data_IF_692413736883
#
_entry.id   IF_692413736883
#
_cell.length_a   1.000
_cell.length_b   1.000
_cell.length_c   1.000
_cell.angle_alpha   90.00
_cell.angle_beta   90.00
_cell.angle_gamma   90.00
#
_symmetry.space_group_name_H-M   'P 1'
#
loop_
_entity.id
_entity.type
_entity.pdbx_description
1 polymer ?
#
# COMPACT_ATOMS: atom_id res chain seq x y z
N UNK A 1 -5.28 -0.67 3.44
CA UNK A 1 -5.47 0.23 4.54
C UNK A 1 -6.72 -0.76 5.79
N UNK A 2 -6.39 -0.73 6.38
CA UNK A 2 -7.27 -1.23 7.57
C UNK A 2 -7.96 -0.01 8.34
N UNK A 3 -9.30 0.08 8.14
CA UNK A 3 -10.50 1.20 8.28
C UNK A 3 -11.55 0.68 8.88
N UNK A 4 -12.06 1.04 10.24
CA UNK A 4 -13.14 0.48 11.09
C UNK A 4 -12.87 -0.95 11.12
N UNK A 5 -12.08 -1.59 11.26
CA UNK A 5 -11.52 -3.13 11.11
C UNK A 5 -12.15 -4.03 9.91
N UNK A 6 -12.28 -3.13 8.55
CA UNK A 6 -12.45 -3.22 7.57
C UNK A 6 -10.86 -3.37 6.49
N UNK A 7 -10.65 -4.16 5.66
CA UNK A 7 -9.90 -4.07 4.89
C UNK A 7 -10.09 -3.52 3.67
N UNK A 8 -9.13 -2.37 3.28
CA UNK A 8 -9.80 -1.45 2.19
C UNK A 8 -8.81 -1.40 1.04
N UNK A 9 -9.10 -1.73 0.01
CA UNK A 9 -7.88 -1.21 -1.15
C UNK A 9 -7.46 0.26 -1.02
N UNK A 10 -6.10 0.40 -1.02
CA UNK A 10 -5.75 1.67 -1.43
C UNK A 10 -6.07 1.79 -2.96
N UNK A 11 -6.51 2.95 -3.57
CA UNK A 11 -6.44 3.09 -4.65
C UNK A 11 -5.66 4.23 -5.19
N UNK A 12 -5.74 5.32 -4.51
CA UNK A 12 -4.51 6.18 -4.84
C UNK A 12 -4.45 7.52 -3.79
N UNK A 13 -3.09 7.89 -3.96
CA UNK A 13 -2.47 8.72 -2.98
C UNK A 13 -2.73 10.22 -3.41
N UNK A 14 -2.98 11.00 -2.72
CA UNK A 14 -2.40 12.44 -3.40
C UNK A 14 -2.42 13.74 -2.34
N UNK A 15 -1.03 14.19 -2.81
CA UNK A 15 -0.24 14.12 -4.15
C UNK A 15 0.36 12.78 -4.10
N UNK A 16 0.91 12.39 -3.47
CA UNK A 16 2.15 11.27 -3.55
C UNK A 16 1.85 10.27 -2.19
N UNK A 17 2.30 9.01 -2.41
CA UNK A 17 2.43 8.07 -1.14
C UNK A 17 3.24 8.92 0.04
N UNK A 18 3.17 8.44 0.87
CA UNK A 18 3.77 9.47 2.21
C UNK A 18 5.22 7.96 2.53
N UNK A 19 5.35 7.26 2.11
CA UNK A 19 6.73 6.27 2.19
C UNK A 19 6.63 5.51 0.68
N UNK A 20 8.55 6.07 1.16
CA UNK A 20 9.11 5.49 -0.06
C UNK A 20 10.14 4.84 0.28
N UNK A 21 10.64 2.98 -0.21
CA UNK A 21 11.79 2.36 0.19
C UNK A 21 13.02 3.05 -0.39
N UNK A 22 12.99 4.21 -1.46
CA UNK A 22 14.30 4.74 -1.00
C UNK A 22 14.77 5.57 -0.02
N UNK A 23 13.86 6.03 0.83
CA UNK A 23 13.81 6.95 1.96
C UNK A 23 15.25 5.91 2.94
N UNK A 24 14.74 4.43 2.94
CA UNK A 24 16.05 3.39 3.12
C UNK A 24 17.33 3.14 2.49
N UNK A 25 17.89 3.82 1.50
CA UNK A 25 18.74 3.26 0.64
C UNK A 25 18.55 2.18 -0.19
N UNK A 26 16.90 1.84 -0.32
CA UNK A 26 16.78 0.20 -0.79
C UNK A 26 15.70 0.55 -1.80
N UNK A 27 16.11 -0.54 -2.77
CA UNK A 27 15.15 -0.09 -4.14
C UNK A 27 14.68 -1.70 -4.76
N UNK A 28 12.83 -1.82 -4.07
CA UNK A 28 12.47 -2.93 -4.61
C UNK A 28 12.47 -3.67 -5.62
N UNK A 29 12.70 -4.84 -5.50
CA UNK A 29 12.49 -5.29 -7.21
C UNK A 29 11.29 -6.17 -7.32
N UNK A 30 10.70 -6.04 -8.33
CA UNK A 30 9.51 -6.84 -9.21
C UNK A 30 9.25 -8.01 -8.20
N UNK A 31 7.97 -8.46 -8.04
CA UNK A 31 7.69 -9.89 -6.92
C UNK A 31 7.31 -10.87 -8.67
N UNK A 32 5.81 -10.07 -8.99
CA UNK A 32 5.77 -11.26 -9.90
C UNK A 32 5.02 -10.04 -11.09
N UNK A 33 4.23 -10.81 -12.16
CA UNK A 33 4.07 -10.09 -13.37
C UNK A 33 2.20 -8.77 -12.51
N UNK A 34 1.98 -10.02 -11.58
CA UNK A 34 1.11 -8.70 -10.88
C UNK A 34 1.39 -8.07 -9.61
N UNK A 35 2.40 -7.80 -9.24
CA UNK A 35 3.30 -6.60 -8.91
C UNK A 35 4.16 -6.58 -9.04
N UNK A 36 4.43 -5.63 -10.38
CA UNK A 36 6.00 -5.04 -10.33
C UNK A 36 6.61 -4.07 -9.79
N UNK A 37 5.89 -3.10 -8.95
CA UNK A 37 6.86 -2.35 -8.07
C UNK A 37 7.55 -3.13 -6.87
N UNK A 38 6.98 -4.63 -6.41
CA UNK A 38 7.89 -5.52 -5.69
C UNK A 38 7.58 -5.36 -4.26
N UNK A 39 6.73 -4.34 -3.77
CA UNK A 39 6.63 -4.14 -2.55
C UNK A 39 4.85 -3.88 -2.43
N UNK A 40 4.59 -4.15 -0.96
CA UNK A 40 2.57 -4.03 -0.75
C UNK A 40 3.07 -3.25 0.78
N UNK A 41 2.08 -2.19 1.19
CA UNK A 41 1.87 -1.65 2.27
C UNK A 41 0.73 -1.58 2.30
N UNK A 42 0.64 -2.59 4.03
CA UNK A 42 -0.69 -2.16 4.43
C UNK A 42 -0.74 -0.65 5.79
N UNK A 43 -1.41 0.16 5.17
CA UNK A 43 -1.57 1.24 6.22
C UNK A 43 -2.89 1.21 7.10
N UNK A 44 -3.28 1.72 8.16
CA UNK A 44 -4.49 1.66 9.18
C UNK A 44 -4.55 3.18 9.70
N UNK A 45 -5.58 2.74 10.85
CA UNK A 45 -5.56 4.41 11.37
C UNK A 45 -5.47 3.77 12.87
N UNK A 46 -4.23 4.56 13.87
CA UNK A 46 -4.35 4.13 15.41
C UNK A 46 -4.11 6.13 15.51
N UNK A 47 -5.22 6.23 16.56
CA UNK A 47 -5.56 6.97 17.33
C UNK A 47 -6.12 8.52 16.66
N UNK A 48 -6.74 7.89 15.24
CA UNK A 48 -7.08 8.77 14.24
C UNK A 48 -5.97 9.28 13.62
N UNK A 49 -5.35 8.92 13.31
CA UNK A 49 -3.84 9.34 12.75
C UNK A 49 -3.42 7.73 11.78
N UNK A 50 -3.10 7.98 10.18
CA UNK A 50 -2.49 7.44 9.26
C UNK A 50 -1.11 6.99 9.82
N UNK A 51 -0.75 5.36 9.75
CA UNK A 51 -0.14 4.83 9.88
C UNK A 51 0.20 3.94 8.78
N UNK A 52 1.71 3.45 8.83
CA UNK A 52 2.10 2.09 8.08
C UNK A 52 2.39 0.85 8.89
N UNK A 53 1.14 -0.03 8.72
CA UNK A 53 1.18 -0.83 10.15
C UNK A 53 1.99 -2.50 9.60
N UNK A 54 2.23 -2.28 8.55
CA UNK A 54 2.72 -3.46 7.60
C UNK A 54 3.33 -3.52 6.02
N UNK A 55 4.49 -3.84 5.98
CA UNK A 55 4.98 -3.76 4.58
C UNK A 55 5.37 -5.34 4.15
N UNK A 56 5.76 -5.89 3.13
CA UNK A 56 6.16 -7.00 2.18
C UNK A 56 6.90 -6.18 1.03
N UNK A 57 8.20 -6.87 0.97
CA UNK A 57 8.99 -6.39 -0.04
C UNK A 57 9.91 -7.16 -0.83
N UNK A 58 10.06 -6.87 -1.95
CA UNK A 58 11.88 -7.63 -2.29
C UNK A 58 12.41 -7.41 -2.57
N UNK A 59 13.89 -7.53 -2.15
CA UNK A 59 14.88 -6.80 -2.14
C UNK A 59 16.16 -7.93 -2.18
N UNK A 60 16.34 -7.67 -3.90
CA UNK A 60 17.86 -8.66 -4.03
C UNK A 60 18.83 -7.66 -4.56
N UNK A 61 19.84 -8.22 -4.11
CA UNK A 61 21.38 -7.75 -4.75
C UNK A 61 22.20 -8.58 -5.42
N UNK A 62 22.87 -7.92 -6.77
CA UNK A 62 24.00 -8.41 -7.68
C UNK A 62 25.00 -9.16 -6.66
N UNK A 63 25.64 -10.71 -6.85
CA UNK A 63 26.73 -11.18 -6.12
C UNK A 63 27.47 -11.23 -7.09
N UNK A 64 28.63 -10.22 -6.74
CA UNK A 64 30.08 -9.37 -7.57
C UNK A 64 29.87 -9.79 -8.88
N UNK A 65 30.85 -10.18 -9.77
CA UNK A 65 30.76 -10.19 -11.26
C UNK A 65 30.12 -11.46 -11.83
N UNK A 66 29.17 -12.14 -10.91
CA UNK A 66 28.49 -13.06 -11.82
C UNK A 66 27.13 -13.17 -12.23
N UNK A 67 26.80 -11.92 -11.88
CA UNK A 67 25.27 -11.79 -12.58
C UNK A 67 24.31 -12.39 -11.79
N UNK A 68 24.14 -13.23 -10.92
CA UNK A 68 23.46 -13.80 -10.16
C UNK A 68 22.59 -12.97 -8.64
N UNK A 69 21.41 -12.59 -8.84
CA UNK A 69 20.50 -11.93 -8.18
C UNK A 69 20.60 -13.21 -6.35
N UNK A 70 20.67 -12.38 -5.55
CA UNK A 70 20.42 -13.23 -4.22
C UNK A 70 20.02 -12.04 -3.59
N UNK A 71 18.56 -13.04 -2.77
CA UNK A 71 17.48 -11.98 -1.85
C UNK A 71 18.37 -11.78 -0.84
N UNK A 72 18.28 -9.85 -0.19
CA UNK A 72 18.78 -10.14 0.81
C UNK A 72 17.99 -9.44 1.94
N UNK A 73 18.63 -9.11 3.36
CA UNK A 73 17.30 -8.74 4.47
C UNK A 73 17.34 -7.30 4.28
N UNK A 74 16.29 -6.66 4.56
CA UNK A 74 16.09 -5.20 4.07
C UNK A 74 16.31 -4.85 6.00
N UNK A 75 16.56 -3.35 5.54
CA UNK A 75 16.96 -2.54 6.95
C UNK A 75 15.48 -2.47 7.80
N UNK A 76 15.71 -1.91 9.08
CA UNK A 76 15.13 -1.74 10.12
C UNK A 76 13.92 -0.54 10.00
N UNK A 77 13.17 -0.72 9.97
CA UNK A 77 11.97 0.05 9.56
C UNK A 77 11.25 0.80 10.66
N UNK A 78 11.38 1.75 11.56
CA UNK A 78 11.04 2.41 12.64
C UNK A 78 11.41 1.43 13.88
N UNK A 79 12.63 0.84 13.87
CA UNK A 79 12.49 -0.08 14.97
C UNK A 79 12.49 -1.30 15.19
N UNK A 80 11.43 -2.11 13.48
CA UNK A 80 11.47 -3.31 13.33
C UNK A 80 11.83 -4.03 12.20
N UNK A 81 12.83 -5.13 12.67
CA UNK A 81 13.77 -5.88 11.58
C UNK A 81 12.49 -6.58 10.88
N UNK A 82 13.50 -6.74 9.70
CA UNK A 82 12.45 -8.04 8.62
C UNK A 82 12.58 -9.22 9.01
N UNK A 83 11.37 -9.77 8.64
CA UNK A 83 11.29 -11.36 8.72
C UNK A 83 11.81 -11.71 7.15
N UNK A 84 12.92 -12.32 7.25
CA UNK A 84 12.77 -12.73 5.82
C UNK A 84 11.97 -14.54 5.72
N UNK A 85 11.71 -14.15 4.44
CA UNK A 85 10.67 -15.47 4.26
C UNK A 85 10.64 -16.25 2.79
N UNK A 86 10.88 -17.35 2.48
CA UNK A 86 11.08 -17.73 0.96
C UNK A 86 9.49 -17.69 0.42
N UNK A 87 8.62 -16.79 0.01
CA UNK A 87 7.91 -16.65 -0.67
C UNK A 87 7.61 -15.06 -1.78
N UNK A 88 6.56 -14.63 -2.20
CA UNK A 88 6.44 -13.98 -3.02
C UNK A 88 7.22 -12.53 -2.99
N UNK A 89 7.08 -12.39 -1.34
CA UNK A 89 7.99 -11.03 -0.77
C UNK A 89 8.90 -11.58 0.48
N UNK A 90 9.87 -11.47 -0.18
CA UNK A 90 11.29 -11.75 0.40
C UNK A 90 11.73 -11.26 2.00
N UNK A 91 11.24 -9.95 2.22
CA UNK A 91 11.09 -9.41 3.73
C UNK A 91 9.95 -9.04 4.23
N UNK A 92 9.63 -9.54 5.20
CA UNK A 92 8.07 -8.91 5.52
C UNK A 92 8.25 -8.36 7.12
N UNK A 93 7.83 -6.79 7.12
CA UNK A 93 7.73 -6.25 8.11
C UNK A 93 6.15 -5.94 9.16
N UNK A 94 5.79 -6.67 10.42
CA UNK A 94 4.97 -6.39 11.16
C UNK A 94 5.12 -5.65 12.45
N UNK A 95 3.61 -4.50 12.54
CA UNK A 95 3.68 -3.65 13.70
C UNK A 95 4.61 -2.93 13.93
N UNK A 96 4.60 -2.49 12.12
CA UNK A 96 5.63 -1.63 12.08
C UNK A 96 5.42 0.11 12.91
N UNK A 97 4.25 0.18 13.21
CA UNK A 97 3.48 1.52 13.50
C UNK A 97 3.99 2.78 12.94
N UNK A 98 4.84 3.11 11.81
CA UNK A 98 5.40 4.21 11.31
C UNK A 98 4.42 5.40 11.84
N UNK A 99 4.45 6.62 12.04
CA UNK A 99 3.28 7.63 11.81
C UNK A 99 3.79 8.61 10.57
N UNK A 100 3.30 9.18 9.99
CA UNK A 100 3.41 10.34 8.99
C UNK A 100 3.04 11.09 9.68
N UNK A 101 3.88 12.51 9.13
CA UNK A 101 3.04 14.11 9.28
C UNK A 101 3.05 14.51 7.78
N UNK A 102 1.67 13.98 7.39
CA UNK A 102 1.47 13.75 5.91
C UNK A 102 0.14 15.04 5.62
N UNK A 103 -0.28 15.69 4.67
CA UNK A 103 -1.07 16.28 4.38
C UNK A 103 -1.29 15.91 3.19
N UNK A 104 -2.88 15.55 2.71
CA UNK A 104 -3.20 14.75 1.86
C UNK A 104 -4.62 13.94 1.17
N UNK A 105 -4.67 13.40 0.26
CA UNK A 105 -5.83 12.86 0.68
C UNK A 105 -5.51 10.88 -0.20
N UNK A 106 -6.38 10.14 0.37
CA UNK A 106 -6.24 8.35 0.11
C UNK A 106 -7.40 8.21 -0.39
N UNK A 107 -8.03 7.84 -1.74
CA UNK A 107 -9.10 7.09 -1.76
C UNK A 107 -8.97 5.52 -1.10
N UNK A 108 -9.93 5.01 -1.04
CA UNK A 108 -9.66 3.53 -0.43
C UNK A 108 -11.40 3.28 -1.08
N UNK A 109 -10.77 1.54 -1.35
CA UNK A 109 -12.41 0.74 -1.91
C UNK A 109 -12.38 -0.14 -1.26
N UNK A 110 -13.43 -0.79 -1.12
CA UNK A 110 -14.11 -1.95 -0.90
C UNK A 110 -15.30 -2.83 -1.12
N UNK A 111 -15.54 -4.41 -1.60
CA UNK A 111 -16.50 -4.97 -2.36
C UNK A 111 -16.33 -4.90 -3.84
N UNK A 112 -15.29 -5.53 -4.12
CA UNK A 112 -14.78 -5.49 -5.52
C UNK A 112 -15.68 -6.17 -6.30
N UNK A 113 -16.16 -5.89 -7.18
CA UNK A 113 -17.42 -6.43 -7.78
C UNK A 113 -16.64 -7.27 -9.53
N UNK A 114 -16.72 -8.40 -9.65
CA UNK A 114 -15.43 -9.77 -10.60
C UNK A 114 -15.54 -8.77 -11.73
N UNK A 115 -17.00 -8.33 -12.05
CA UNK A 115 -17.82 -8.25 -14.08
C UNK A 115 -16.78 -7.32 -14.40
N UNK A 116 -16.21 -6.37 -13.34
CA UNK A 116 -15.26 -5.14 -13.86
C UNK A 116 -13.71 -4.97 -13.96
N UNK A 117 -13.44 -6.75 -13.66
CA UNK A 117 -12.14 -6.89 -13.70
C UNK A 117 -11.21 -7.19 -14.59
N UNK A 118 -10.16 -6.02 -14.39
CA UNK A 118 -9.07 -5.69 -15.75
C UNK A 118 -8.15 -6.06 -14.84
N UNK A 119 -7.22 -6.53 -16.02
CA UNK A 119 -6.25 -7.99 -15.57
C UNK A 119 -5.29 -7.04 -15.68
N UNK A 120 -4.75 -6.32 -16.13
CA UNK A 120 -4.04 -5.21 -16.51
C UNK A 120 -4.03 -4.45 -15.48
N UNK A 121 -2.84 -3.71 -14.94
CA UNK A 121 -3.15 -1.78 -13.97
C UNK A 121 -3.87 -2.40 -12.93
N UNK A 122 -3.98 -0.87 -12.14
CA UNK A 122 -5.07 -0.41 -11.01
C UNK A 122 -6.86 -0.80 -11.33
N UNK A 123 -7.29 -1.46 -10.78
CA UNK A 123 -8.91 -1.33 -10.76
C UNK A 123 -9.22 0.28 -10.19
N UNK A 124 -10.23 0.61 -11.04
CA UNK A 124 -10.73 2.03 -10.89
C UNK A 124 -11.61 1.67 -9.78
N UNK A 125 -11.65 2.97 -9.13
CA UNK A 125 -12.27 2.89 -7.98
C UNK A 125 -13.81 2.46 -8.19
N UNK A 126 -14.40 2.85 -9.60
CA UNK A 126 -15.79 2.54 -10.23
C UNK A 126 -16.31 1.02 -9.87
N UNK A 127 -15.03 0.00 -9.54
CA UNK A 127 -14.92 -1.54 -9.68
C UNK A 127 -15.60 -2.12 -8.14
N UNK A 128 -15.79 -0.84 -7.65
CA UNK A 128 -15.93 -1.50 -6.14
C UNK A 128 -17.39 -0.81 -5.68
N UNK A 129 -17.87 -1.37 -4.59
CA UNK A 129 -19.31 -1.08 -3.95
C UNK A 129 -18.93 -0.44 -3.38
N UNK A 130 -18.29 0.02 -2.49
CA UNK A 130 -17.84 1.25 -1.48
C UNK A 130 -16.64 1.81 -1.73
N UNK A 131 -16.99 3.47 -1.90
CA UNK A 131 -15.38 4.37 -2.01
C UNK A 131 -15.70 5.46 -1.28
N UNK A 132 -14.41 5.44 -0.40
CA UNK A 132 -14.19 6.73 -0.09
C UNK A 132 -12.85 7.72 0.15
N UNK A 133 -13.49 9.02 0.02
CA UNK A 133 -12.18 9.92 0.11
C UNK A 133 -11.86 9.91 1.76
N UNK A 134 -10.59 9.86 1.50
CA UNK A 134 -9.72 10.34 3.00
C UNK A 134 -8.96 11.50 3.17
N UNK A 135 -9.33 12.84 3.95
CA UNK A 135 -8.50 13.66 3.82
C UNK A 135 -7.89 13.90 5.39
N UNK A 136 -6.42 14.13 4.70
CA UNK A 136 -5.26 13.88 6.02
C UNK A 136 -4.80 15.38 6.00
N UNK A 137 -4.66 15.57 7.53
CA UNK A 137 -3.72 16.81 7.65
C UNK A 137 -2.76 16.79 8.92
N UNK A 138 -1.70 17.03 8.64
CA UNK A 138 -0.89 16.62 10.10
C UNK A 138 -0.92 15.10 10.34
N UNK A 139 -1.07 14.33 9.14
CA UNK A 139 -1.19 12.46 9.38
C UNK A 139 -2.65 12.63 9.94
N UNK A 140 -3.20 13.70 10.67
CA UNK A 140 -4.53 12.91 10.98
C UNK A 140 -5.62 13.16 10.31
N UNK A 141 -6.70 11.92 10.16
CA UNK A 141 -8.06 12.20 9.05
C UNK A 141 -8.89 13.46 9.43
N UNK A 142 -9.06 14.24 9.13
CA UNK A 142 -10.15 15.22 9.28
C UNK A 142 -11.36 15.42 8.75
N UNK A 143 -11.40 14.27 7.68
CA UNK A 143 -12.55 14.21 7.02
C UNK A 143 -12.63 13.38 5.77
N UNK A 144 -13.66 12.23 6.23
CA UNK A 144 -13.91 11.63 5.09
C UNK A 144 -15.91 11.82 4.06
N UNK A 145 -15.47 11.19 2.47
CA UNK A 145 -16.30 12.19 1.74
C UNK A 145 -16.74 10.53 1.12
N UNK A 146 -18.26 9.73 1.52
CA UNK A 146 -18.18 8.86 0.55
C UNK A 146 -18.62 9.12 -0.97
N UNK A 147 -17.47 8.32 -1.85
CA UNK A 147 -18.29 8.86 -2.81
C UNK A 147 -18.89 7.15 -3.85
N UNK A 148 -19.49 6.44 -3.18
CA UNK A 148 -20.31 5.32 -3.36
C UNK A 148 -21.38 5.55 -4.49
N UNK A 149 -22.02 6.83 -4.05
CA UNK A 149 -23.19 6.70 -5.70
C UNK A 149 -22.48 7.21 -6.34
N UNK A 150 -21.45 8.29 -6.04
CA UNK A 150 -20.56 8.68 -7.77
C UNK A 150 -20.47 7.31 -8.32
N UNK A 151 -19.74 6.19 -7.63
CA UNK A 151 -19.35 5.43 -8.28
C UNK A 151 -20.21 4.42 -8.97
N UNK A 152 -21.44 4.25 -8.64
CA UNK A 152 -22.68 3.45 -8.72
C UNK A 152 -23.56 4.35 -10.48
N UNK A 153 -23.37 5.45 -10.24
CA UNK A 153 -23.68 6.60 -11.67
C UNK A 153 -22.71 6.18 -12.26
N UNK A 154 -21.40 5.69 -12.10
CA UNK A 154 -20.46 5.81 -13.69
C UNK A 154 -20.90 4.51 -13.65
N UNK A 155 -20.65 3.16 -13.18
CA UNK A 155 -20.84 2.49 -13.73
C UNK A 155 -22.88 1.82 -14.27
N UNK A 156 -23.43 2.68 -13.91
CA UNK A 156 -24.98 2.81 -14.17
C UNK A 156 -25.74 2.22 -13.22
N UNK A 157 -25.54 1.93 -12.30
CA UNK A 157 -26.97 1.44 -11.43
C UNK A 157 -27.57 2.64 -11.08
#
# INVERSE_FOLDING_TARGET
MILDRVRWTIIDFRPECPFNWEDYDVRPVQACTACWDGHLEVYSLRDNRLNLKESSVNLYEEEGDSGEWKPVVGPDVNGVSAERLDNLFNNQYNDINLRFDWDGDIVVATGFIEEMYVHMGHQSPDAFERVNRLEFKAGRLVNRVDLSVVAAERRGD
#
